data_IF_041859935489
#
_entry.id   IF_041859935489
#
_cell.length_a   1.000
_cell.length_b   1.000
_cell.length_c   1.000
_cell.angle_alpha   90.00
_cell.angle_beta   90.00
_cell.angle_gamma   90.00
#
_symmetry.space_group_name_H-M   'P 1'
#
loop_
_entity.id
_entity.type
_entity.pdbx_description
1 polymer ?
#
# COMPACT_ATOMS: atom_id res chain seq x y z
N UNK A 1 -52.48 -17.04 38.69
CA UNK A 1 -51.57 -15.75 38.34
C UNK A 1 -50.84 -15.58 39.35
N UNK A 2 -49.16 -16.03 38.99
CA UNK A 2 -48.69 -16.11 37.47
C UNK A 2 -46.89 -16.89 37.94
N UNK A 3 -46.89 -17.72 37.30
CA UNK A 3 -45.87 -17.30 35.77
C UNK A 3 -44.74 -16.31 36.13
N UNK A 4 -43.58 -16.50 35.63
CA UNK A 4 -42.62 -17.72 35.23
C UNK A 4 -41.26 -16.97 35.26
N UNK A 5 -40.20 -17.92 35.67
CA UNK A 5 -38.71 -18.50 35.00
C UNK A 5 -37.98 -17.33 34.04
N UNK A 6 -37.00 -17.59 35.09
CA UNK A 6 -35.74 -17.13 34.58
C UNK A 6 -35.98 -16.51 33.23
N UNK A 7 -35.24 -15.17 33.07
CA UNK A 7 -35.07 -14.03 31.88
C UNK A 7 -33.44 -14.76 31.69
N UNK A 8 -33.28 -15.84 30.84
CA UNK A 8 -32.37 -15.70 29.64
C UNK A 8 -30.76 -15.58 30.00
N UNK A 9 -29.84 -15.91 30.08
CA UNK A 9 -28.57 -16.57 28.79
C UNK A 9 -28.33 -15.51 27.87
N UNK A 10 -27.45 -14.77 28.24
CA UNK A 10 -26.44 -13.95 27.10
C UNK A 10 -26.33 -14.52 26.01
N UNK A 11 -26.08 -14.97 25.28
CA UNK A 11 -25.74 -15.78 24.07
C UNK A 11 -25.72 -14.80 22.94
N UNK A 12 -24.49 -14.29 22.52
CA UNK A 12 -23.78 -13.82 21.25
C UNK A 12 -24.57 -12.82 20.19
N UNK A 13 -24.48 -11.73 19.75
CA UNK A 13 -24.18 -11.76 18.45
C UNK A 13 -23.48 -10.96 18.48
N UNK A 14 -22.17 -11.04 17.24
CA UNK A 14 -21.14 -9.71 16.96
C UNK A 14 -21.93 -9.54 15.61
N UNK A 15 -21.31 -8.20 15.80
CA UNK A 15 -22.23 -7.31 14.41
C UNK A 15 -21.18 -7.74 13.21
N UNK A 16 -21.81 -8.32 12.16
CA UNK A 16 -21.23 -8.87 10.79
C UNK A 16 -21.04 -7.19 10.32
N UNK A 17 -19.64 -7.55 9.85
CA UNK A 17 -19.27 -5.96 9.14
C UNK A 17 -19.55 -6.26 7.74
N UNK A 18 -20.78 -5.00 7.24
CA UNK A 18 -21.35 -5.12 6.14
C UNK A 18 -20.13 -4.58 5.46
N UNK A 19 -19.67 -5.35 3.83
CA UNK A 19 -18.81 -5.39 3.29
C UNK A 19 -18.98 -3.97 2.26
N UNK A 20 -18.44 -3.22 1.95
CA UNK A 20 -18.65 -1.69 1.70
C UNK A 20 -19.02 -1.68 0.39
N UNK A 21 -20.43 -1.74 -0.01
CA UNK A 21 -20.87 -1.29 -1.54
C UNK A 21 -19.51 -0.34 -2.17
N UNK A 22 -18.98 -0.73 -3.76
CA UNK A 22 -18.29 -0.16 -4.46
C UNK A 22 -18.79 1.05 -5.13
N UNK A 23 -19.09 1.76 -4.56
CA UNK A 23 -19.13 2.90 -5.62
C UNK A 23 -18.35 3.26 -6.83
N UNK A 24 -18.81 3.59 -7.63
CA UNK A 24 -18.00 4.07 -8.97
C UNK A 24 -17.73 5.34 -8.81
N UNK A 25 -16.57 5.64 -7.95
CA UNK A 25 -16.11 6.61 -7.71
C UNK A 25 -15.77 7.90 -9.08
N UNK A 26 -16.20 8.77 -8.75
CA UNK A 26 -15.91 9.77 -10.41
C UNK A 26 -14.07 9.77 -10.85
N UNK A 27 -13.67 10.06 -11.85
CA UNK A 27 -12.39 10.25 -11.77
C UNK A 27 -11.55 11.36 -11.60
N UNK A 28 -12.58 12.72 -10.81
CA UNK A 28 -11.92 14.25 -10.38
C UNK A 28 -11.77 13.40 -8.52
N UNK A 29 -12.79 12.76 -8.11
CA UNK A 29 -12.11 11.94 -6.88
C UNK A 29 -11.80 10.23 -6.67
N UNK A 30 -11.39 9.63 -7.77
CA UNK A 30 -10.17 9.27 -7.62
C UNK A 30 -9.29 10.19 -6.99
N UNK A 31 -8.60 9.64 -6.33
CA UNK A 31 -7.35 10.31 -5.96
C UNK A 31 -6.14 11.08 -7.08
N UNK A 32 -6.05 11.72 -8.01
CA UNK A 32 -4.80 11.94 -8.75
C UNK A 32 -3.95 12.86 -7.59
N UNK A 33 -2.90 11.55 -8.30
CA UNK A 33 -1.43 12.39 -7.78
C UNK A 33 -1.21 14.04 -7.97
N UNK A 34 -0.62 14.21 -7.24
CA UNK A 34 -0.88 15.77 -7.12
C UNK A 34 1.26 15.75 -8.00
N UNK A 35 1.37 17.34 -8.72
CA UNK A 35 2.52 17.05 -9.56
C UNK A 35 3.67 16.58 -8.80
N UNK A 36 3.97 16.53 -7.19
CA UNK A 36 5.26 16.35 -6.27
C UNK A 36 4.85 15.02 -5.93
N UNK A 37 3.89 14.78 -6.10
CA UNK A 37 3.67 13.01 -5.74
C UNK A 37 3.64 12.07 -7.57
N UNK A 38 3.81 12.51 -8.08
CA UNK A 38 3.97 12.05 -9.75
C UNK A 38 5.57 12.30 -10.27
N UNK A 39 6.10 13.74 -9.66
CA UNK A 39 7.37 13.86 -9.97
C UNK A 39 8.22 12.69 -8.86
N UNK A 40 8.10 12.81 -7.69
CA UNK A 40 8.55 11.48 -6.51
C UNK A 40 8.92 9.81 -7.14
N UNK A 41 6.80 9.82 -7.72
CA UNK A 41 6.88 8.48 -7.89
C UNK A 41 7.81 8.10 -9.54
N UNK A 42 7.51 9.00 -10.36
CA UNK A 42 8.32 8.84 -11.57
C UNK A 42 10.27 8.74 -11.18
N UNK A 43 10.74 9.19 -9.90
CA UNK A 43 12.17 9.40 -9.54
C UNK A 43 12.24 8.20 -9.28
N UNK A 44 11.69 7.60 -8.21
CA UNK A 44 11.46 5.99 -7.84
C UNK A 44 11.48 4.98 -8.86
N UNK A 45 10.55 5.49 -10.08
CA UNK A 45 10.18 4.01 -10.49
C UNK A 45 12.04 4.36 -11.71
N UNK A 46 12.57 5.19 -12.29
CA UNK A 46 13.39 5.41 -12.20
C UNK A 46 14.63 5.19 -11.71
N UNK A 47 14.78 5.62 -10.65
CA UNK A 47 16.18 4.93 -10.12
C UNK A 47 16.11 3.22 -10.03
N UNK A 48 14.84 2.70 -9.55
CA UNK A 48 14.43 0.85 -9.46
C UNK A 48 14.76 0.47 -11.20
N UNK A 49 14.22 0.62 -12.13
CA UNK A 49 14.65 0.30 -13.41
C UNK A 49 16.27 -0.02 -13.72
N UNK A 50 16.57 1.13 -13.27
CA UNK A 50 18.12 1.86 -13.83
C UNK A 50 19.04 0.70 -13.06
N UNK A 51 18.51 0.40 -11.76
CA UNK A 51 19.32 -0.09 -10.95
C UNK A 51 19.06 -2.09 -10.64
N UNK A 52 17.44 -2.16 -10.83
CA UNK A 52 17.15 -3.65 -11.02
C UNK A 52 16.65 -4.45 -11.68
N UNK A 53 16.66 -3.70 -12.90
CA UNK A 53 16.09 -4.13 -14.43
C UNK A 53 14.45 -3.96 -14.10
N UNK A 54 13.76 -4.21 -15.05
CA UNK A 54 12.04 -4.48 -15.29
C UNK A 54 11.43 -5.27 -13.83
N UNK A 55 11.46 -6.00 -14.34
CA UNK A 55 10.65 -7.65 -13.51
C UNK A 55 11.15 -6.92 -12.15
N UNK A 56 12.44 -7.20 -11.22
CA UNK A 56 12.79 -6.59 -9.96
C UNK A 56 12.23 -5.37 -9.12
N UNK A 57 12.14 -4.02 -10.66
CA UNK A 57 11.76 -2.92 -9.92
C UNK A 57 10.03 -2.95 -9.82
N UNK A 58 9.33 -3.72 -10.53
CA UNK A 58 8.40 -3.75 -10.14
C UNK A 58 7.45 -4.52 -9.33
N UNK A 59 8.27 -5.59 -9.08
CA UNK A 59 8.21 -6.67 -8.01
C UNK A 59 8.63 -5.57 -6.60
N UNK A 60 9.79 -5.07 -6.62
CA UNK A 60 10.05 -3.98 -5.59
C UNK A 60 8.95 -2.88 -5.51
N UNK A 61 8.73 -2.44 -6.22
CA UNK A 61 7.81 -1.04 -6.26
C UNK A 61 6.64 -1.64 -5.63
N UNK A 62 6.22 -2.59 -6.12
CA UNK A 62 4.37 -3.03 -5.91
C UNK A 62 4.69 -3.92 -4.48
N UNK A 63 5.59 -4.46 -3.85
CA UNK A 63 5.01 -5.35 -3.07
C UNK A 63 5.66 -4.81 -1.55
N UNK A 64 5.11 -5.20 -0.13
CA UNK A 64 4.78 -4.12 0.80
C UNK A 64 6.71 -4.83 1.35
N UNK A 65 7.10 -4.02 1.71
CA UNK A 65 8.72 -4.07 2.02
C UNK A 65 8.54 -3.76 3.53
N UNK A 66 8.93 -4.95 4.95
CA UNK A 66 9.07 -5.05 5.61
C UNK A 66 9.90 -3.91 6.48
N UNK A 67 11.18 -3.94 6.16
CA UNK A 67 12.05 -3.14 6.57
C UNK A 67 11.55 -1.42 6.10
N UNK A 68 10.71 -1.16 5.25
CA UNK A 68 10.31 0.11 4.87
C UNK A 68 9.03 0.53 5.50
N UNK A 69 8.48 -0.70 6.24
CA UNK A 69 6.93 -0.97 6.83
C UNK A 69 5.58 -0.82 5.99
N UNK A 70 6.12 -0.63 4.72
CA UNK A 70 4.71 -0.64 3.50
C UNK A 70 5.42 -0.94 2.27
N UNK A 71 4.07 -0.48 1.40
CA UNK A 71 4.71 -0.67 -0.11
C UNK A 71 5.53 1.33 -0.47
N UNK A 72 6.51 0.33 -1.07
CA UNK A 72 7.37 1.32 -1.57
C UNK A 72 7.25 2.46 -2.67
N UNK A 73 6.43 2.59 -3.65
CA UNK A 73 5.68 3.50 -4.26
C UNK A 73 4.69 4.10 -3.48
N UNK A 74 3.75 3.64 -2.12
CA UNK A 74 2.82 4.15 -1.85
C UNK A 74 3.80 5.41 -0.61
N UNK A 75 4.82 4.65 -0.12
CA UNK A 75 5.54 5.55 0.79
C UNK A 75 6.59 6.52 0.32
N UNK A 76 6.56 6.52 -0.95
CA UNK A 76 7.45 7.69 -1.77
C UNK A 76 6.29 8.44 -2.38
N UNK A 77 5.15 8.48 -2.54
CA UNK A 77 4.61 9.32 -3.09
C UNK A 77 4.09 10.15 -1.51
N UNK A 78 3.40 9.43 -0.74
CA UNK A 78 3.01 10.13 0.69
C UNK A 78 3.76 10.94 1.18
N UNK A 79 5.19 11.03 1.05
CA UNK A 79 6.04 12.27 1.53
C UNK A 79 7.41 11.99 0.83
N UNK A 80 8.28 13.13 1.08
CA UNK A 80 9.93 13.47 0.82
C UNK A 80 10.65 12.37 1.51
N UNK A 81 10.55 12.08 2.77
CA UNK A 81 11.24 11.57 3.15
C UNK A 81 10.67 10.07 3.43
N UNK A 82 9.51 9.47 2.65
CA UNK A 82 9.13 8.28 2.01
C UNK A 82 9.63 7.89 1.25
N UNK A 83 9.93 9.13 0.51
CA UNK A 83 10.71 8.34 -1.08
C UNK A 83 11.99 8.57 -0.78
N UNK A 84 13.33 9.36 -0.13
CA UNK A 84 14.59 8.90 1.05
C UNK A 84 14.58 8.04 0.98
N UNK A 85 13.83 7.41 2.05
CA UNK A 85 13.80 5.88 2.45
C UNK A 85 13.94 4.57 1.43
N UNK A 86 12.81 4.73 0.21
CA UNK A 86 13.00 4.07 -0.56
C UNK A 86 14.18 4.18 -1.79
N UNK A 87 14.78 5.56 -1.80
CA UNK A 87 16.17 5.33 -2.54
C UNK A 87 17.11 4.84 -1.98
N UNK A 88 17.08 5.14 -0.90
CA UNK A 88 18.14 4.21 0.00
C UNK A 88 18.03 2.44 0.37
N UNK A 89 16.60 2.38 0.36
CA UNK A 89 16.35 0.59 0.26
C UNK A 89 16.66 0.15 -0.98
N UNK A 90 16.34 1.06 -2.49
CA UNK A 90 17.18 0.57 -3.37
C UNK A 90 18.33 0.65 -3.59
N UNK A 91 19.35 1.42 -3.07
CA UNK A 91 20.83 1.25 -3.08
C UNK A 91 21.19 0.93 -2.11
N UNK A 92 20.49 -0.03 -1.53
CA UNK A 92 20.96 -1.08 -0.22
C UNK A 92 21.11 -2.52 -1.48
N UNK A 93 20.02 -2.27 -2.37
CA UNK A 93 19.87 -4.03 -3.19
C UNK A 93 21.11 -4.02 -3.92
N UNK A 94 21.21 -5.48 -4.47
CA UNK A 94 22.85 -5.71 -5.42
C UNK A 94 21.93 -4.87 -6.95
N UNK A 95 22.91 -4.80 -7.68
CA UNK A 95 22.37 -4.54 -9.05
C UNK A 95 22.28 -5.94 -10.19
N UNK A 96 21.30 -5.67 -10.62
CA UNK A 96 20.69 -6.59 -11.08
C UNK A 96 22.33 -6.80 -11.86
N UNK A 97 22.74 -8.04 -12.51
CA UNK A 97 23.65 -8.57 -13.39
C UNK A 97 23.01 -8.42 -14.74
N UNK A 98 24.29 -7.40 -15.76
CA UNK A 98 23.86 -7.40 -16.89
C UNK A 98 24.09 -8.74 -17.12
N UNK A 99 22.75 -9.87 -17.80
CA UNK A 99 23.01 -10.80 -17.81
C UNK A 99 21.87 -11.23 -18.11
N UNK A 100 21.34 -10.78 -19.79
CA UNK A 100 20.63 -11.53 -20.20
C UNK A 100 20.44 -10.41 -21.95
#
# INVERSE_FOLDING_TARGET
>A
MSAGASDAASAAETPAASRPRRMFRPARVASRLSGDEVAREGRIVRIAFDRLGSEAARQFLNTPHAALGGRPLELATASPAGAEAVERAIAALPRASAAE
#
